data_IF_345078573670
#
_entry.id   IF_345078573670
#
_cell.length_a   1.000
_cell.length_b   1.000
_cell.length_c   1.000
_cell.angle_alpha   90.00
_cell.angle_beta   90.00
_cell.angle_gamma   90.00
#
_symmetry.space_group_name_H-M   'P 1'
#
loop_
_entity.id
_entity.type
_entity.pdbx_description
1 polymer ?
#
# COMPACT_ATOMS: atom_id res chain seq x y z
N UNK A 1 32.09 -1.83 -59.14
CA UNK A 1 31.75 -3.23 -59.95
C UNK A 1 31.79 -4.31 -59.15
N UNK A 2 30.55 -5.14 -59.13
CA UNK A 2 30.50 -6.61 -58.79
C UNK A 2 30.06 -6.73 -57.04
N UNK A 3 28.95 -7.02 -56.62
CA UNK A 3 28.12 -7.66 -56.71
C UNK A 3 27.80 -8.79 -57.25
N UNK A 4 27.20 -10.00 -55.45
CA UNK A 4 26.44 -11.40 -56.11
C UNK A 4 26.12 -11.66 -54.69
N UNK A 5 25.00 -11.43 -54.46
CA UNK A 5 23.86 -11.84 -54.19
C UNK A 5 24.29 -13.35 -53.45
N UNK A 6 22.75 -13.39 -52.96
CA UNK A 6 22.39 -14.82 -51.98
C UNK A 6 21.76 -15.92 -53.04
N UNK A 7 21.36 -17.01 -52.52
CA UNK A 7 20.95 -18.01 -52.96
C UNK A 7 19.75 -18.42 -52.69
N UNK A 8 18.45 -18.15 -53.21
CA UNK A 8 16.99 -18.94 -52.56
C UNK A 8 16.58 -20.09 -53.18
N UNK A 9 16.84 -21.16 -52.89
CA UNK A 9 15.88 -22.46 -53.36
C UNK A 9 14.42 -22.60 -52.95
N UNK A 10 13.64 -22.67 -53.71
CA UNK A 10 11.94 -23.02 -53.94
C UNK A 10 12.24 -24.39 -55.11
N UNK A 11 11.58 -25.54 -54.49
CA UNK A 11 10.79 -26.82 -55.53
C UNK A 11 9.73 -27.34 -54.65
N UNK A 12 8.83 -27.09 -54.70
CA UNK A 12 7.67 -27.49 -55.31
C UNK A 12 7.24 -28.93 -54.97
N UNK A 13 5.58 -29.04 -55.21
CA UNK A 13 4.46 -30.18 -54.33
C UNK A 13 4.54 -31.27 -55.56
N UNK A 14 3.91 -32.50 -55.09
CA UNK A 14 3.38 -33.52 -55.15
C UNK A 14 2.11 -33.66 -54.84
N UNK A 15 0.98 -33.24 -55.21
CA UNK A 15 -0.44 -34.35 -55.02
C UNK A 15 -0.70 -35.80 -55.34
N UNK A 16 -1.19 -36.83 -55.01
CA UNK A 16 -1.68 -37.85 -55.14
C UNK A 16 -3.25 -37.93 -54.58
N UNK A 17 -3.86 -38.26 -55.32
CA UNK A 17 -5.27 -38.63 -54.46
C UNK A 17 -5.46 -40.25 -54.03
N UNK A 18 -6.05 -40.12 -53.28
CA UNK A 18 -6.65 -41.72 -53.45
C UNK A 18 -8.20 -41.51 -52.85
N UNK A 19 -9.06 -41.65 -54.07
CA UNK A 19 -10.57 -41.71 -54.03
C UNK A 19 -11.03 -42.42 -52.65
N UNK A 20 -11.85 -41.94 -51.76
CA UNK A 20 -12.28 -42.99 -51.23
C UNK A 20 -13.89 -42.80 -51.80
N UNK A 21 -14.59 -43.71 -51.85
CA UNK A 21 -15.82 -44.21 -52.35
C UNK A 21 -17.06 -44.19 -51.40
N UNK A 22 -17.99 -43.60 -51.58
CA UNK A 22 -18.68 -42.94 -50.50
C UNK A 22 -19.93 -44.85 -50.51
N UNK A 23 -19.93 -44.57 -48.76
CA UNK A 23 -20.70 -45.50 -47.99
C UNK A 23 -21.98 -45.47 -47.99
N UNK A 24 -22.38 -46.32 -48.76
CA UNK A 24 -24.13 -46.40 -48.56
C UNK A 24 -25.27 -45.70 -46.93
N UNK A 25 -25.71 -45.05 -47.24
CA UNK A 25 -26.79 -44.69 -46.00
C UNK A 25 -27.65 -46.39 -45.46
N UNK A 26 -26.90 -46.45 -44.19
CA UNK A 26 -27.57 -46.94 -43.40
C UNK A 26 -29.13 -47.30 -43.27
N UNK A 27 -29.99 -47.82 -43.24
CA UNK A 27 -31.94 -47.95 -42.96
C UNK A 27 -31.92 -47.65 -41.73
N UNK A 28 -32.87 -46.61 -41.56
CA UNK A 28 -33.54 -46.64 -40.04
C UNK A 28 -33.99 -47.65 -39.31
N UNK A 29 -33.23 -47.60 -38.33
CA UNK A 29 -33.82 -48.30 -37.15
C UNK A 29 -35.10 -47.70 -36.69
N UNK A 30 -35.92 -49.11 -36.39
CA UNK A 30 -37.04 -48.58 -35.75
C UNK A 30 -37.80 -48.02 -34.15
N UNK A 31 -38.51 -46.97 -34.45
CA UNK A 31 -38.66 -46.46 -32.78
C UNK A 31 -38.87 -47.43 -32.05
N UNK A 32 -38.42 -47.27 -31.17
CA UNK A 32 -38.60 -47.77 -29.63
C UNK A 32 -39.50 -47.78 -29.28
N UNK A 33 -40.42 -49.01 -28.79
CA UNK A 33 -41.98 -48.41 -28.14
C UNK A 33 -41.79 -47.15 -26.91
N UNK A 34 -43.03 -46.28 -26.99
CA UNK A 34 -42.93 -45.46 -25.66
C UNK A 34 -42.97 -46.21 -24.39
N UNK A 35 -41.83 -46.14 -23.70
CA UNK A 35 -42.10 -46.20 -21.57
C UNK A 35 -43.43 -45.68 -21.50
N UNK A 36 -43.90 -46.48 -20.42
CA UNK A 36 -45.04 -46.29 -19.35
C UNK A 36 -44.49 -44.67 -18.64
N UNK A 37 -45.41 -43.69 -18.76
CA UNK A 37 -45.37 -42.33 -17.98
C UNK A 37 -45.21 -43.07 -16.14
N UNK A 38 -44.02 -42.54 -15.90
CA UNK A 38 -43.86 -42.65 -14.09
C UNK A 38 -45.32 -42.18 -13.45
N UNK A 39 -45.45 -42.23 -12.54
CA UNK A 39 -46.39 -41.64 -11.49
C UNK A 39 -45.80 -40.48 -11.15
N UNK A 40 -46.94 -39.20 -10.80
CA UNK A 40 -46.23 -38.37 -10.74
C UNK A 40 -45.78 -38.57 -8.63
N UNK A 41 -44.84 -38.14 -8.10
CA UNK A 41 -44.65 -38.08 -7.07
C UNK A 41 -45.56 -36.50 -6.02
N UNK A 42 -46.11 -37.00 -5.10
CA UNK A 42 -46.66 -36.44 -4.42
C UNK A 42 -45.97 -35.34 -4.34
N UNK A 43 -46.98 -33.84 -3.94
CA UNK A 43 -46.40 -32.57 -3.58
C UNK A 43 -46.10 -32.49 -2.49
N UNK A 44 -44.57 -31.99 -1.95
CA UNK A 44 -43.36 -31.36 -1.49
C UNK A 44 -44.44 -30.73 -0.23
N UNK A 45 -44.72 -30.77 0.43
CA UNK A 45 -45.95 -29.72 0.92
C UNK A 45 -45.02 -28.53 1.52
N UNK A 46 -45.92 -27.35 1.16
CA UNK A 46 -45.33 -26.17 1.13
C UNK A 46 -44.56 -25.81 2.04
N UNK A 47 -43.10 -25.59 1.91
CA UNK A 47 -41.88 -24.74 2.62
C UNK A 47 -42.65 -23.54 3.22
N UNK A 48 -42.72 -23.59 4.77
CA UNK A 48 -42.52 -22.75 5.84
C UNK A 48 -42.29 -21.51 5.20
N UNK A 49 -42.72 -20.34 5.43
CA UNK A 49 -42.12 -18.80 5.09
C UNK A 49 -40.99 -19.11 5.62
N UNK A 50 -39.47 -18.89 5.07
CA UNK A 50 -38.13 -18.86 5.71
C UNK A 50 -38.42 -17.88 6.65
N UNK A 51 -38.14 -17.87 7.89
CA UNK A 51 -37.79 -16.70 9.22
C UNK A 51 -36.40 -16.22 8.60
N UNK A 52 -36.66 -14.72 8.77
CA UNK A 52 -35.60 -14.11 7.74
C UNK A 52 -34.12 -14.84 9.08
N UNK A 53 -33.36 -14.93 7.92
CA UNK A 53 -32.18 -15.76 8.01
C UNK A 53 -31.61 -14.89 9.21
N UNK A 54 -30.55 -15.46 10.09
CA UNK A 54 -29.97 -14.87 10.88
C UNK A 54 -28.99 -14.16 10.07
N UNK A 55 -28.90 -13.09 10.79
CA UNK A 55 -28.10 -11.99 9.67
C UNK A 55 -26.79 -12.98 9.52
N UNK A 56 -26.22 -13.19 8.37
CA UNK A 56 -24.79 -14.02 7.92
C UNK A 56 -23.76 -13.02 9.06
N UNK A 57 -23.26 -13.70 9.67
CA UNK A 57 -22.09 -13.00 10.23
C UNK A 57 -21.91 -12.21 9.57
N UNK A 58 -21.56 -10.33 9.46
CA UNK A 58 -21.05 -9.97 9.15
C UNK A 58 -19.27 -10.22 8.71
N UNK A 59 -18.83 -10.39 6.98
CA UNK A 59 -17.96 -11.03 7.02
C UNK A 59 -16.75 -10.40 8.29
N UNK A 60 -15.89 -10.94 9.62
CA UNK A 60 -15.56 -10.32 10.91
C UNK A 60 -15.57 -8.96 10.50
N UNK A 61 -15.66 -8.29 11.36
CA UNK A 61 -15.30 -6.72 11.53
C UNK A 61 -13.96 -6.41 10.89
N UNK A 62 -13.96 -6.08 9.73
CA UNK A 62 -12.38 -5.64 9.72
C UNK A 62 -11.98 -4.91 10.44
N UNK A 63 -11.07 -4.54 11.08
CA UNK A 63 -10.55 -3.89 12.07
C UNK A 63 -10.98 -2.32 11.36
N UNK A 64 -11.77 -1.81 12.25
CA UNK A 64 -11.68 -0.26 11.90
C UNK A 64 -10.05 0.71 12.35
N UNK A 65 -9.55 0.28 11.40
CA UNK A 65 -7.63 0.48 11.91
C UNK A 65 -7.36 1.05 10.18
N UNK A 66 -7.52 2.72 10.21
CA UNK A 66 -6.73 3.35 9.75
C UNK A 66 -7.12 4.57 10.60
N UNK A 67 -6.47 4.52 12.24
CA UNK A 67 -6.83 5.13 13.47
C UNK A 67 -7.54 6.46 13.17
N UNK A 68 -8.58 6.44 13.22
CA UNK A 68 -9.23 7.97 13.18
C UNK A 68 -9.92 7.86 11.67
N UNK A 69 -11.17 6.99 11.24
CA UNK A 69 -12.65 7.70 10.26
C UNK A 69 -11.88 8.77 8.97
N UNK A 70 -10.63 8.02 8.26
CA UNK A 70 -10.28 8.54 7.42
C UNK A 70 -11.28 8.96 6.23
N UNK A 71 -11.11 10.62 5.57
CA UNK A 71 -12.21 10.76 4.69
C UNK A 71 -12.28 9.63 3.76
N UNK A 72 -13.42 9.89 2.47
CA UNK A 72 -13.27 8.66 1.60
C UNK A 72 -12.67 8.83 0.70
N UNK A 73 -11.89 9.34 0.50
CA UNK A 73 -10.92 9.65 -0.71
C UNK A 73 -9.67 9.22 0.01
N UNK A 74 -9.16 9.57 1.26
CA UNK A 74 -8.05 8.87 1.81
C UNK A 74 -8.09 7.06 2.51
N UNK A 75 -9.63 6.85 2.52
CA UNK A 75 -10.10 5.46 2.53
C UNK A 75 -9.90 4.46 1.46
N UNK A 76 -10.26 5.37 0.30
CA UNK A 76 -9.69 4.96 -1.31
C UNK A 76 -8.55 4.89 -1.67
N UNK A 77 -7.54 5.70 -1.44
CA UNK A 77 -5.95 5.62 -1.41
C UNK A 77 -5.53 4.41 -0.51
N UNK A 78 -5.88 4.55 0.58
CA UNK A 78 -5.21 2.71 1.49
C UNK A 78 -5.85 1.61 1.25
N UNK A 79 -6.87 1.92 0.77
CA UNK A 79 -7.69 0.33 -0.32
C UNK A 79 -6.51 -0.13 -0.96
N UNK A 80 -6.32 0.72 -2.27
CA UNK A 80 -5.29 0.55 -3.36
C UNK A 80 -3.83 0.25 -2.79
N UNK A 81 -3.63 0.94 -1.59
CA UNK A 81 -2.15 1.10 -1.19
C UNK A 81 -1.84 -0.73 -0.89
N UNK A 82 -3.23 -1.11 0.43
CA UNK A 82 -3.13 -2.50 0.80
C UNK A 82 -3.30 -3.57 -0.42
N UNK A 83 -4.52 -3.24 -1.26
CA UNK A 83 -4.27 -4.56 -2.53
C UNK A 83 -3.51 -4.59 -3.17
N UNK A 84 -1.84 -3.49 -3.51
CA UNK A 84 -0.41 -3.64 -4.04
C UNK A 84 0.13 -3.89 -2.67
N UNK A 85 -0.11 -4.28 -1.64
CA UNK A 85 0.62 -4.35 -0.52
C UNK A 85 0.50 -6.40 -0.26
N UNK A 86 -0.63 -6.67 -1.13
CA UNK A 86 -1.00 -8.10 -0.22
C UNK A 86 0.03 -9.27 -0.54
N UNK A 87 0.45 -10.05 0.14
CA UNK A 87 -0.39 -10.07 1.25
C UNK A 87 -0.38 -9.27 3.35
N UNK A 88 0.22 -8.08 2.89
CA UNK A 88 0.79 -7.18 3.62
C UNK A 88 -0.77 -6.32 3.75
N UNK A 89 -1.09 -5.28 4.43
CA UNK A 89 -1.76 -4.16 5.14
C UNK A 89 -1.33 -2.96 6.27
N UNK A 90 -1.96 -1.92 5.73
CA UNK A 90 -1.42 -0.80 6.38
C UNK A 90 -1.42 -0.81 7.84
N UNK A 91 -2.61 -2.37 8.44
CA UNK A 91 -3.18 -2.14 9.79
C UNK A 91 -1.75 -3.61 10.24
N UNK A 92 -1.46 -4.20 9.06
CA UNK A 92 -0.02 -5.06 9.67
C UNK A 92 1.05 -4.76 9.81
N UNK A 93 1.15 -3.67 9.23
CA UNK A 93 2.52 -2.75 9.27
C UNK A 93 2.37 -1.88 10.73
N UNK A 94 1.42 -1.13 10.70
CA UNK A 94 0.62 -0.44 12.20
C UNK A 94 0.76 -1.74 13.16
N UNK A 95 0.47 -2.76 13.51
CA UNK A 95 0.07 -3.55 14.50
C UNK A 95 1.90 -4.31 14.80
N UNK A 96 2.51 -4.41 13.75
CA UNK A 96 3.93 -4.96 13.78
C UNK A 96 4.91 -3.75 14.39
N UNK A 97 4.91 -3.03 13.63
CA UNK A 97 6.01 -1.37 13.75
C UNK A 97 5.66 -0.33 14.62
N UNK A 98 4.34 -0.28 15.00
CA UNK A 98 4.54 0.73 16.24
C UNK A 98 3.39 0.33 17.31
N UNK A 99 3.74 -0.56 17.85
CA UNK A 99 2.86 -1.22 18.99
C UNK A 99 2.22 -0.38 20.34
N UNK A 100 3.21 1.04 19.93
CA UNK A 100 2.69 2.00 21.16
C UNK A 100 1.93 3.19 20.64
N UNK A 101 1.47 3.15 19.18
CA UNK A 101 0.34 3.88 18.48
C UNK A 101 1.39 5.42 18.59
N UNK A 102 2.44 5.66 18.64
CA UNK A 102 3.37 7.13 18.45
C UNK A 102 4.30 6.98 17.63
N UNK A 103 4.01 7.87 16.84
CA UNK A 103 5.14 8.45 15.65
C UNK A 103 5.74 9.09 16.14
N UNK A 104 6.92 9.53 15.74
CA UNK A 104 7.74 11.16 15.55
C UNK A 104 8.47 11.00 14.27
N UNK A 105 8.57 12.83 14.38
CA UNK A 105 9.51 13.36 13.07
C UNK A 105 10.45 14.14 13.67
N UNK A 106 11.43 14.32 12.05
CA UNK A 106 12.74 15.43 12.86
C UNK A 106 12.39 16.58 11.65
N UNK A 107 12.69 17.91 12.23
CA UNK A 107 12.40 19.22 11.72
C UNK A 107 13.82 20.03 12.26
N UNK A 108 14.57 20.30 11.21
CA UNK A 108 15.05 21.45 10.99
C UNK A 108 14.86 22.63 12.07
N UNK A 109 15.60 23.12 13.04
CA UNK A 109 14.82 24.50 13.60
C UNK A 109 14.32 25.93 12.98
N UNK A 110 15.22 25.99 11.71
CA UNK A 110 14.69 27.06 11.29
C UNK A 110 13.72 26.96 10.33
N UNK A 111 13.11 25.83 9.57
CA UNK A 111 12.00 24.90 9.02
C UNK A 111 10.85 24.95 10.03
N UNK A 112 10.85 24.62 11.57
CA UNK A 112 9.91 24.58 12.49
C UNK A 112 9.02 26.23 12.74
N UNK A 113 10.47 27.14 12.82
CA UNK A 113 10.19 28.74 13.40
C UNK A 113 9.35 29.18 12.14
N UNK A 114 9.90 29.30 11.31
CA UNK A 114 8.96 29.70 9.57
C UNK A 114 7.47 28.84 9.32
N UNK A 115 7.74 27.65 9.08
CA UNK A 115 6.33 26.84 8.68
C UNK A 115 5.66 27.14 9.93
N UNK A 116 5.75 26.64 11.19
CA UNK A 116 4.81 26.21 12.70
C UNK A 116 4.42 27.36 13.45
N UNK A 117 5.57 28.10 13.84
CA UNK A 117 5.43 29.40 14.56
C UNK A 117 5.28 30.68 13.87
N UNK A 118 5.52 31.22 12.84
CA UNK A 118 5.56 32.04 12.14
C UNK A 118 4.32 32.35 11.26
N UNK A 119 3.80 31.19 10.06
CA UNK A 119 2.35 31.10 9.83
C UNK A 119 1.29 30.33 10.73
N UNK A 120 1.63 30.34 12.09
CA UNK A 120 1.07 29.67 12.60
C UNK A 120 -0.20 28.59 12.22
N UNK A 121 0.73 27.67 11.30
CA UNK A 121 0.38 26.57 11.41
C UNK A 121 -0.73 25.38 11.91
N UNK A 122 -1.80 25.05 11.65
CA UNK A 122 -2.76 24.02 12.28
C UNK A 122 -2.26 22.84 12.42
N UNK A 123 -1.48 22.28 11.24
CA UNK A 123 -1.36 21.02 10.46
C UNK A 123 0.06 20.83 10.15
N UNK A 124 0.74 19.91 10.92
CA UNK A 124 1.93 19.37 9.95
C UNK A 124 2.33 18.65 8.95
N UNK A 125 3.31 19.07 7.89
CA UNK A 125 3.31 18.19 6.69
C UNK A 125 3.46 19.22 5.29
N UNK A 126 3.45 18.21 4.30
CA UNK A 126 3.24 18.90 3.26
C UNK A 126 1.76 19.22 3.01
N UNK A 127 1.38 20.55 3.03
CA UNK A 127 -0.08 20.87 2.53
C UNK A 127 -0.22 21.10 1.34
N UNK A 128 -1.33 20.65 0.41
CA UNK A 128 -2.23 20.91 -0.46
C UNK A 128 -3.59 21.41 -0.54
N UNK A 129 -4.72 21.73 -1.21
CA UNK A 129 -6.01 21.64 -0.92
C UNK A 129 -7.03 20.47 -0.55
N UNK A 130 -5.78 19.05 -0.34
CA UNK A 130 -6.93 18.74 0.08
C UNK A 130 -6.32 17.67 1.26
N UNK A 131 -4.84 18.27 2.04
CA UNK A 131 -4.84 17.90 3.34
C UNK A 131 -2.94 18.30 3.29
N UNK A 132 -2.68 18.18 4.68
CA UNK A 132 -1.42 18.30 4.81
C UNK A 132 -0.63 16.61 4.90
N UNK A 133 0.30 15.99 4.73
CA UNK A 133 1.30 15.19 4.31
C UNK A 133 2.56 14.63 5.16
N UNK A 134 2.35 14.07 6.17
CA UNK A 134 3.50 14.07 6.76
C UNK A 134 4.08 12.40 6.92
N UNK A 135 5.15 12.75 6.78
CA UNK A 135 5.71 11.22 7.17
C UNK A 135 6.23 10.82 8.39
N UNK A 136 6.52 9.81 9.22
CA UNK A 136 6.32 9.80 10.20
C UNK A 136 6.84 8.12 10.94
N UNK A 137 7.47 8.26 11.84
CA UNK A 137 7.98 6.72 11.82
C UNK A 137 8.11 6.66 13.37
N UNK A 138 8.29 5.15 13.72
CA UNK A 138 7.83 4.91 15.35
C UNK A 138 8.30 5.56 16.60
N UNK A 139 8.22 6.29 17.45
CA UNK A 139 8.82 6.92 17.72
C UNK A 139 10.17 6.12 18.70
N UNK A 140 9.44 5.14 19.87
CA UNK A 140 11.23 4.34 19.74
C UNK A 140 12.41 4.53 18.87
N UNK A 141 12.05 4.46 17.59
CA UNK A 141 12.86 4.19 16.50
C UNK A 141 13.66 5.87 16.19
N UNK A 142 13.10 6.94 16.29
CA UNK A 142 13.74 7.61 16.41
C UNK A 142 14.05 8.11 17.59
N UNK A 143 13.74 7.79 18.88
CA UNK A 143 14.23 8.39 20.20
C UNK A 143 15.80 7.45 20.29
N UNK A 144 15.42 6.10 20.01
CA UNK A 144 17.12 5.31 19.88
C UNK A 144 17.79 6.01 19.18
N UNK A 145 17.91 6.21 17.77
CA UNK A 145 18.75 7.10 16.57
C UNK A 145 18.94 7.80 17.30
N UNK A 146 18.30 9.28 18.03
CA UNK A 146 18.81 10.34 18.94
C UNK A 146 19.60 10.05 20.13
N UNK A 147 19.51 9.39 20.64
CA UNK A 147 19.69 8.61 21.90
C UNK A 147 21.68 8.39 21.13
N UNK A 148 21.51 7.45 20.25
CA UNK A 148 22.84 7.40 19.88
C UNK A 148 23.51 8.03 19.23
N UNK A 149 23.16 9.49 18.71
CA UNK A 149 23.52 10.48 18.05
C UNK A 149 24.45 11.44 18.88
N UNK A 150 23.59 11.88 19.75
CA UNK A 150 23.92 12.78 20.61
C UNK A 150 25.70 12.17 21.66
N UNK A 151 26.49 12.74 21.51
CA UNK A 151 27.56 13.00 22.23
C UNK A 151 28.23 14.36 22.75
N UNK A 152 27.73 14.05 24.18
CA UNK A 152 27.88 15.68 24.79
C UNK A 152 26.82 16.70 24.35
N UNK A 153 27.17 17.80 23.69
CA UNK A 153 26.33 18.90 24.25
C UNK A 153 25.15 18.59 22.65
N UNK A 154 26.04 18.39 21.67
CA UNK A 154 25.31 18.16 20.18
C UNK A 154 25.06 16.44 19.69
N UNK A 155 24.01 16.76 18.62
CA UNK A 155 24.07 15.04 17.96
C UNK A 155 25.15 15.11 16.96
N UNK A 156 25.67 14.05 16.68
CA UNK A 156 26.31 13.58 15.12
C UNK A 156 25.32 13.24 14.54
N UNK A 157 25.35 14.45 13.26
CA UNK A 157 24.52 14.00 12.12
C UNK A 157 24.65 12.80 11.23
N UNK A 158 25.80 12.43 11.16
CA UNK A 158 26.49 11.57 10.34
C UNK A 158 26.07 9.80 10.95
N UNK A 159 26.25 9.56 12.38
CA UNK A 159 25.28 8.93 13.35
C UNK A 159 23.69 8.90 13.37
N UNK A 160 23.13 9.92 13.13
CA UNK A 160 21.89 10.37 13.25
C UNK A 160 20.83 9.56 11.84
N UNK A 161 21.84 10.22 10.79
CA UNK A 161 21.70 9.38 9.31
C UNK A 161 21.27 7.76 9.23
N UNK A 162 22.96 7.51 9.37
CA UNK A 162 23.43 6.31 9.35
C UNK A 162 22.14 5.52 9.88
N UNK A 163 21.57 5.83 11.49
CA UNK A 163 20.63 5.02 12.07
C UNK A 163 19.60 5.27 11.60
N UNK A 164 19.03 6.25 10.59
CA UNK A 164 17.66 6.43 10.15
C UNK A 164 17.65 5.89 8.40
N UNK A 165 18.79 5.65 8.42
CA UNK A 165 18.72 5.31 6.87
C UNK A 165 18.95 6.18 5.95
N UNK A 166 19.72 7.46 6.40
CA UNK A 166 18.88 8.54 5.11
C UNK A 166 20.35 10.01 5.45
N UNK A 167 20.54 10.42 4.54
CA UNK A 167 21.24 11.47 4.21
C UNK A 167 22.15 12.04 5.44
N UNK A 168 23.00 12.29 5.96
CA UNK A 168 23.45 13.07 7.21
C UNK A 168 22.98 14.74 7.34
N UNK A 169 23.15 15.25 5.76
CA UNK A 169 22.77 16.20 5.36
C UNK A 169 21.40 17.05 6.05
N UNK A 170 20.72 15.73 6.08
CA UNK A 170 19.19 15.94 6.25
C UNK A 170 19.11 16.54 7.70
N UNK A 171 20.03 16.35 8.54
CA UNK A 171 20.12 16.10 10.17
C UNK A 171 21.22 17.13 10.78
N UNK A 172 21.57 17.75 9.77
CA UNK A 172 23.16 18.87 9.96
C UNK A 172 22.55 20.53 10.84
N UNK A 173 22.63 20.82 12.14
CA UNK A 173 22.50 21.59 12.76
C UNK A 173 21.14 21.16 14.08
N UNK A 174 20.36 22.44 14.61
CA UNK A 174 19.77 21.73 15.64
C UNK A 174 18.50 21.65 15.31
N UNK A 175 17.53 20.55 15.63
CA UNK A 175 16.54 19.93 14.86
C UNK A 175 15.53 20.08 16.28
N UNK A 176 13.90 20.37 15.95
CA UNK A 176 13.17 19.62 16.52
C UNK A 176 12.67 18.28 16.31
N UNK A 177 12.20 17.43 17.63
CA UNK A 177 11.79 16.06 17.62
C UNK A 177 10.47 16.53 17.58
N UNK A 178 9.41 15.86 17.06
CA UNK A 178 7.97 16.18 17.57
C UNK A 178 7.72 15.01 17.33
N UNK A 179 6.86 14.80 18.42
CA UNK A 179 5.67 13.16 18.87
C UNK A 179 4.55 13.11 18.30
N UNK A 180 3.60 12.36 18.56
CA UNK A 180 1.82 12.23 18.02
C UNK A 180 2.07 10.97 18.67
N UNK A 181 1.16 11.22 19.87
CA UNK A 181 -0.20 10.04 20.04
C UNK A 181 -1.34 9.88 18.76
N UNK A 182 -1.07 8.46 18.34
CA UNK A 182 -1.76 8.70 16.66
C UNK A 182 -3.74 8.14 17.41
N UNK A 183 -3.43 7.56 18.98
CA UNK A 183 -4.64 7.28 19.08
C UNK A 183 -5.14 8.28 19.79
N UNK A 184 -4.42 9.11 20.78
CA UNK A 184 -5.12 9.93 21.09
C UNK A 184 -5.38 11.46 20.35
N UNK A 185 -4.58 11.52 19.31
CA UNK A 185 -5.12 12.47 18.30
C UNK A 185 -5.87 12.34 17.18
N UNK A 186 -6.96 10.71 17.35
CA UNK A 186 -7.51 10.66 16.07
C UNK A 186 -6.77 10.86 14.86
N UNK A 187 -5.85 10.35 14.51
CA UNK A 187 -5.15 11.42 13.38
C UNK A 187 -5.66 10.21 12.59
N UNK A 188 -5.88 10.29 10.86
CA UNK A 188 -6.04 9.43 9.83
C UNK A 188 -4.69 8.87 9.49
N UNK A 189 -4.22 7.81 9.34
CA UNK A 189 -2.91 6.71 9.06
C UNK A 189 -2.79 5.92 7.69
N UNK A 190 -1.99 6.16 6.87
CA UNK A 190 -1.77 4.97 5.87
C UNK A 190 -0.28 4.49 5.61
N UNK A 191 -0.50 3.96 4.52
CA UNK A 191 1.22 3.65 3.65
C UNK A 191 0.89 4.50 2.77
N UNK A 192 2.30 5.29 2.69
CA UNK A 192 2.19 6.45 2.04
C UNK A 192 2.25 5.78 0.12
N UNK A 193 1.87 6.50 -0.42
CA UNK A 193 1.68 6.36 -1.94
C UNK A 193 2.98 7.29 -2.80
N UNK A 194 2.53 6.72 -3.76
CA UNK A 194 3.87 7.57 -5.44
C UNK A 194 3.18 8.41 -5.56
N UNK A 195 1.92 9.21 -5.00
CA UNK A 195 1.30 10.38 -5.90
C UNK A 195 1.36 11.46 -4.34
N UNK A 196 2.27 11.50 -3.14
CA UNK A 196 1.83 11.79 -1.63
C UNK A 196 2.76 12.93 -1.94
N UNK A 197 2.26 14.16 -1.37
CA UNK A 197 2.79 15.31 -1.46
C UNK A 197 4.59 15.15 -0.54
N UNK A 198 5.49 15.26 -1.30
CA UNK A 198 7.22 15.22 -0.31
C UNK A 198 7.93 13.64 -1.02
N UNK A 199 6.63 12.54 -1.45
CA UNK A 199 7.65 11.49 -1.91
C UNK A 199 8.46 11.70 -3.20
N UNK A 200 9.69 11.50 -3.15
CA UNK A 200 11.22 11.64 -3.46
C UNK A 200 11.30 9.76 -3.93
N UNK A 201 10.17 10.30 -5.81
CA UNK A 201 10.89 8.98 -6.57
C UNK A 201 12.06 8.27 -6.96
N UNK A 202 12.19 7.28 -6.77
CA UNK A 202 13.63 6.35 -7.62
C UNK A 202 13.73 6.79 -9.21
N UNK A 203 14.79 6.83 -9.51
CA UNK A 203 14.75 7.21 -10.47
C UNK A 203 15.30 5.72 -11.31
N UNK A 204 16.04 4.67 -10.22
CA UNK A 204 16.93 3.65 -10.25
C UNK A 204 16.72 2.33 -9.45
N UNK A 205 16.49 1.54 -9.81
CA UNK A 205 16.76 0.57 -8.72
C UNK A 205 17.66 0.64 -7.86
N UNK A 206 19.01 1.34 -8.32
CA UNK A 206 20.22 1.16 -7.79
C UNK A 206 20.03 2.40 -6.43
N UNK A 207 19.26 3.38 -6.31
CA UNK A 207 18.84 4.51 -5.48
C UNK A 207 18.57 4.12 -4.51
N UNK A 208 19.45 4.19 -3.72
CA UNK A 208 19.19 3.89 -1.98
C UNK A 208 18.91 5.39 -0.82
N UNK A 209 18.75 6.17 -1.88
CA UNK A 209 17.96 7.45 -1.35
C UNK A 209 16.58 7.97 -1.57
N UNK A 210 15.65 6.93 -2.26
CA UNK A 210 14.08 7.28 -2.55
C UNK A 210 13.62 6.51 -2.13
N UNK A 211 12.22 7.11 -1.99
CA UNK A 211 10.82 6.45 -1.63
C UNK A 211 10.42 4.98 -2.51
N UNK A 212 10.76 3.69 -1.72
CA UNK A 212 10.19 2.66 -1.95
C UNK A 212 8.62 2.39 -1.37
N UNK A 213 7.85 1.99 -1.97
CA UNK A 213 6.67 1.30 -1.36
C UNK A 213 6.72 0.46 -0.33
N UNK A 214 5.98 0.31 0.46
CA UNK A 214 6.23 -0.60 1.75
C UNK A 214 6.02 0.12 3.23
N UNK A 215 5.99 1.18 3.29
CA UNK A 215 6.10 1.69 4.66
C UNK A 215 7.30 1.24 5.03
N UNK A 216 8.46 1.29 4.28
CA UNK A 216 9.85 1.46 5.41
C UNK A 216 10.48 2.89 4.69
N UNK A 217 11.56 3.02 4.83
CA UNK A 217 12.36 4.17 4.64
C UNK A 217 13.28 3.20 3.67
N UNK A 218 14.39 3.98 2.52
CA UNK A 218 15.37 3.01 1.96
C UNK A 218 16.31 2.79 3.38
N UNK A 219 17.02 2.86 4.00
CA UNK A 219 17.70 2.38 5.11
C UNK A 219 16.58 1.43 6.00
N UNK A 220 15.67 1.19 5.66
CA UNK A 220 14.57 0.28 6.49
C UNK A 220 13.89 0.55 7.39
N UNK A 221 13.97 2.02 7.85
CA UNK A 221 12.91 2.60 8.92
C UNK A 221 11.52 2.21 8.87
N UNK A 222 10.67 2.07 9.21
CA UNK A 222 9.44 1.37 9.44
C UNK A 222 8.63 3.06 9.29
N UNK A 223 7.73 3.03 8.31
CA UNK A 223 7.01 4.92 8.32
C UNK A 223 5.59 5.01 7.82
N UNK A 224 4.97 5.37 8.37
CA UNK A 224 3.68 5.66 7.63
C UNK A 224 3.25 7.35 7.65
N UNK A 225 2.52 7.20 5.95
CA UNK A 225 2.15 8.99 6.30
C UNK A 225 0.62 9.26 6.80
N UNK A 226 0.98 10.40 7.70
CA UNK A 226 0.20 10.92 8.95
C UNK A 226 -0.81 11.55 8.24
N UNK A 227 -2.03 11.96 7.96
CA UNK A 227 -3.02 12.50 7.49
C UNK A 227 -3.40 13.68 8.60
N UNK A 228 -3.45 15.04 8.31
CA UNK A 228 -3.81 16.07 8.81
C UNK A 228 -3.55 16.22 10.40
N UNK A 229 -1.78 16.08 10.70
CA UNK A 229 -0.72 15.86 11.59
C UNK A 229 -1.38 16.90 12.70
N UNK A 230 -2.04 17.59 14.51
CA UNK A 230 -2.27 19.02 14.75
C UNK A 230 -1.44 18.55 15.37
N UNK A 231 -0.81 19.95 15.27
CA UNK A 231 0.44 21.01 15.91
C UNK A 231 0.01 21.15 17.02
N UNK A 232 -1.21 21.23 17.65
CA UNK A 232 -1.65 21.69 19.04
C UNK A 232 -1.40 20.35 19.76
N UNK A 233 -2.23 18.81 19.35
CA UNK A 233 -1.30 17.35 19.77
C UNK A 233 0.61 16.87 19.90
N UNK A 234 0.89 17.60 19.31
CA UNK A 234 2.12 17.17 19.45
C UNK A 234 2.87 17.80 20.40
N UNK A 235 3.36 16.90 20.92
CA UNK A 235 4.99 17.51 22.00
C UNK A 235 5.73 17.02 21.25
N UNK A 236 6.87 18.51 21.46
CA UNK A 236 7.94 19.27 20.85
C UNK A 236 9.21 19.26 21.91
N UNK A 237 10.50 18.80 21.75
CA UNK A 237 11.73 18.49 21.91
C UNK A 237 12.93 18.55 21.28
N UNK A 238 13.93 19.55 21.72
CA UNK A 238 14.84 20.36 20.75
C UNK A 238 15.99 19.14 20.94
N UNK A 239 16.75 19.42 19.82
CA UNK A 239 17.90 18.30 20.03
C UNK A 239 19.08 19.21 19.59
N UNK A 240 19.90 19.47 20.33
CA UNK A 240 20.95 20.06 19.75
C UNK A 240 22.18 18.84 19.02
#
# INVERSE_FOLDING_TARGET
>A
MNRIVPTLTIIISLALGCTSEPAQPAKPAQPAEPVKPVEPVEPVESVEPVEPAPDQPDQPDKPKISTGECDEQQAKISAQADERAAPWSALAHLEKNFPDMKVSWLMKEAPFQTYVVETNATNFGRCNDTGCYLFAAPTSVIEAAVEKSVTGETHDAAVLGQALGLPAANFEGPLRMMTLDLSASGSCVRLPVDEDPGVWKCESEADTDCFKFGGYTSGGVPELMVINAPVALATVRAIQ
#
